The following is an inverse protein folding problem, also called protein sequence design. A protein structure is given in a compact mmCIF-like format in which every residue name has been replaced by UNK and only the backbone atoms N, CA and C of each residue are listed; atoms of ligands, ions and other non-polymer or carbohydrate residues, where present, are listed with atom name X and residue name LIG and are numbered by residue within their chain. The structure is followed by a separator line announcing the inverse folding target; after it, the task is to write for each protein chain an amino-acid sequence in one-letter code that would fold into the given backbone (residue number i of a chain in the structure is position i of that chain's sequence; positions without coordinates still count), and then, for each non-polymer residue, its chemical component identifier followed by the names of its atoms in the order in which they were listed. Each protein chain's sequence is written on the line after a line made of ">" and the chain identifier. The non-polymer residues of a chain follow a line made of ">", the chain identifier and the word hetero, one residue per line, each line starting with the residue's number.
data_IF_754766869885
#
_entry.id   IF_754766869885
#
_cell.length_a   1.000
_cell.length_b   1.000
_cell.length_c   1.000
_cell.angle_alpha   90.00
_cell.angle_beta   90.00
_cell.angle_gamma   90.00
#
_symmetry.space_group_name_H-M   'P 1'
#
loop_
_entity.id
_entity.type
_entity.pdbx_description
1 polymer ?
#
# COMPACT_ATOMS: atom_id res chain seq x y z
N UNK A 1 19.27 22.26 12.88
CA UNK A 1 17.58 21.95 12.17
C UNK A 1 17.16 20.93 12.13
N UNK A 2 16.21 20.04 12.69
CA UNK A 2 16.09 18.92 12.74
C UNK A 2 15.60 18.45 11.40
N UNK A 3 16.01 18.18 10.18
CA UNK A 3 15.75 18.12 8.78
C UNK A 3 14.17 16.68 9.17
N UNK A 4 13.24 17.19 8.35
CA UNK A 4 11.87 16.20 8.38
C UNK A 4 12.11 15.63 7.18
N UNK A 5 11.30 14.72 6.45
CA UNK A 5 10.89 13.66 5.62
C UNK A 5 9.90 14.62 5.05
N UNK A 6 8.82 15.33 5.48
CA UNK A 6 7.91 16.14 4.84
C UNK A 6 8.42 17.58 4.31
N UNK A 7 9.50 18.11 4.85
CA UNK A 7 10.50 19.21 4.60
C UNK A 7 10.71 18.86 2.54
N UNK A 8 10.99 17.64 2.26
CA UNK A 8 11.83 16.64 1.26
C UNK A 8 11.00 16.60 0.43
N UNK A 9 9.35 16.26 0.69
CA UNK A 9 8.57 15.82 -0.63
C UNK A 9 8.32 16.43 -1.90
N UNK A 10 8.37 17.25 -1.92
CA UNK A 10 8.03 18.40 -3.22
C UNK A 10 9.48 18.88 -3.67
N UNK A 11 9.74 18.60 -4.57
CA UNK A 11 11.42 19.43 -5.52
C UNK A 11 10.30 20.54 -5.25
N UNK A 12 11.60 21.84 -5.03
CA UNK A 12 11.64 23.20 -5.70
C UNK A 12 11.51 23.52 -6.84
N UNK A 13 10.87 24.23 -7.57
CA UNK A 13 11.20 24.62 -8.55
C UNK A 13 12.39 25.22 -9.51
N UNK A 14 12.45 24.03 -10.66
CA UNK A 14 13.51 23.97 -11.33
C UNK A 14 14.85 23.04 -10.19
N UNK A 15 14.47 22.16 -9.64
CA UNK A 15 15.46 21.26 -9.18
C UNK A 15 16.02 20.36 -10.04
N UNK A 16 17.37 20.67 -9.88
CA UNK A 16 18.31 20.25 -10.70
C UNK A 16 18.70 18.52 -10.00
N UNK A 17 19.31 17.81 -10.86
CA UNK A 17 19.90 16.24 -10.66
C UNK A 17 20.34 16.78 -8.66
N UNK A 18 21.18 17.04 -8.75
CA UNK A 18 22.22 17.33 -7.52
C UNK A 18 21.50 17.53 -6.27
N UNK A 19 20.01 18.16 -6.42
CA UNK A 19 19.14 18.44 -5.49
C UNK A 19 18.56 16.75 -4.68
N UNK A 20 18.39 16.30 -6.07
CA UNK A 20 17.76 15.00 -5.76
C UNK A 20 18.57 13.59 -5.13
N UNK A 21 19.88 13.99 -5.62
CA UNK A 21 20.94 13.06 -5.30
C UNK A 21 20.92 13.43 -3.09
N UNK A 22 21.03 15.08 -2.94
CA UNK A 22 20.75 15.63 -1.79
C UNK A 22 19.82 14.99 -1.25
N UNK A 23 18.62 14.79 -1.27
CA UNK A 23 17.70 14.05 -0.78
C UNK A 23 17.86 13.03 0.02
N UNK A 24 18.34 12.11 -1.66
CA UNK A 24 18.62 10.65 -0.77
C UNK A 24 19.41 10.81 0.43
N UNK A 25 20.91 11.69 0.47
CA UNK A 25 21.85 11.23 1.63
C UNK A 25 21.19 12.11 2.64
N UNK A 26 19.86 13.06 2.47
CA UNK A 26 19.17 13.26 3.46
C UNK A 26 18.39 12.56 4.43
N UNK A 27 17.20 11.63 3.52
CA UNK A 27 16.82 10.55 3.88
C UNK A 27 17.62 9.78 4.88
N UNK A 28 18.44 8.90 4.28
CA UNK A 28 19.70 8.25 4.69
C UNK A 28 19.77 8.83 6.51
N UNK A 29 20.22 10.15 6.26
CA UNK A 29 20.79 10.61 7.74
C UNK A 29 19.23 11.02 8.74
N UNK A 30 18.32 11.41 8.56
CA UNK A 30 16.34 11.23 9.04
C UNK A 30 16.95 9.80 9.27
N UNK A 31 16.81 8.93 8.51
CA UNK A 31 16.34 7.33 9.43
C UNK A 31 17.74 7.30 10.07
N UNK A 32 18.68 7.46 10.05
CA UNK A 32 19.86 7.29 11.09
C UNK A 32 19.40 7.50 12.49
N UNK A 33 18.86 9.35 12.28
CA UNK A 33 18.44 9.48 13.35
C UNK A 33 17.23 9.29 14.46
N UNK A 34 16.27 8.79 13.78
CA UNK A 34 15.09 8.13 14.07
C UNK A 34 15.82 6.54 14.81
N UNK A 35 16.53 6.00 14.15
CA UNK A 35 17.57 4.71 14.92
C UNK A 35 18.58 5.32 15.72
N UNK A 36 18.95 5.94 16.03
CA UNK A 36 19.41 6.80 17.09
C UNK A 36 18.71 6.92 18.24
N UNK A 37 17.66 7.75 17.87
CA UNK A 37 16.74 8.62 18.89
C UNK A 37 15.85 7.55 19.56
N UNK A 38 15.76 6.24 19.11
CA UNK A 38 14.99 4.81 19.77
C UNK A 38 16.17 3.72 20.20
N UNK A 39 17.25 3.87 20.09
CA UNK A 39 18.59 3.46 20.73
C UNK A 39 18.91 1.97 19.98
N UNK A 40 18.36 2.13 19.10
CA UNK A 40 18.96 1.28 17.84
C UNK A 40 20.18 0.61 17.55
N UNK A 41 21.09 1.13 17.67
CA UNK A 41 22.89 1.28 17.37
C UNK A 41 23.36 1.55 15.93
N UNK A 42 22.81 3.17 14.98
CA UNK A 42 22.52 2.28 13.89
C UNK A 42 23.74 2.95 13.41
N UNK A 43 24.72 2.39 11.95
CA UNK A 43 25.68 2.49 11.99
C UNK A 43 25.51 2.19 9.84
N UNK A 44 26.13 3.57 9.71
CA UNK A 44 26.19 3.76 8.62
C UNK A 44 27.55 3.76 7.58
N UNK A 45 26.55 3.61 5.83
CA UNK A 45 28.09 3.69 5.21
C UNK A 45 28.89 1.97 4.97
N UNK A 46 28.42 0.44 5.02
CA UNK A 46 29.13 -0.05 4.89
C UNK A 46 29.66 -0.65 3.68
N UNK A 47 30.64 -1.27 3.49
CA UNK A 47 31.74 -1.37 2.33
C UNK A 47 32.12 -2.68 2.41
N UNK A 48 31.85 -4.16 2.92
CA UNK A 48 32.19 -5.27 3.68
C UNK A 48 32.60 -5.59 1.81
N UNK A 49 33.74 -6.28 1.37
CA UNK A 49 34.06 -6.80 0.13
C UNK A 49 33.83 -5.97 -0.98
N UNK A 50 33.60 -5.12 -1.30
CA UNK A 50 33.14 -4.25 -2.64
C UNK A 50 31.76 -3.88 -2.34
N UNK A 51 30.96 -4.52 -1.77
CA UNK A 51 29.33 -4.30 -1.85
C UNK A 51 29.34 -3.23 -0.90
N UNK A 52 28.23 -2.14 -1.22
CA UNK A 52 27.72 -1.01 -1.14
C UNK A 52 26.24 -1.12 -0.47
N UNK A 53 26.31 -0.92 1.38
CA UNK A 53 24.79 -1.13 1.78
C UNK A 53 24.98 0.15 2.36
N UNK A 54 23.35 0.57 2.71
CA UNK A 54 23.28 2.19 3.28
C UNK A 54 23.60 2.27 4.55
N UNK A 55 23.38 1.04 4.93
CA UNK A 55 23.30 1.14 6.71
C UNK A 55 23.27 -0.47 7.13
N UNK A 56 23.25 -0.22 8.84
CA UNK A 56 22.59 -1.34 9.39
C UNK A 56 22.08 -0.86 11.09
N UNK A 57 21.28 -1.52 11.72
CA UNK A 57 21.24 -1.18 12.94
C UNK A 57 20.84 -2.55 13.94
N UNK A 58 20.46 -2.11 15.06
CA UNK A 58 20.14 -3.72 15.83
C UNK A 58 18.84 -3.31 16.86
N UNK A 59 18.06 -4.12 17.13
CA UNK A 59 16.98 -4.17 17.59
C UNK A 59 16.58 -5.39 18.33
N UNK A 60 16.62 -5.38 19.94
CA UNK A 60 16.71 -6.67 20.61
C UNK A 60 18.03 -7.21 20.26
N UNK A 61 17.64 -8.73 19.76
CA UNK A 61 18.81 -9.76 19.61
C UNK A 61 18.80 -9.91 18.24
N UNK A 62 18.16 -8.88 17.66
CA UNK A 62 18.17 -9.37 15.63
C UNK A 62 18.91 -7.97 15.31
N UNK A 63 19.82 -8.19 14.15
CA UNK A 63 20.22 -7.46 13.43
C UNK A 63 20.05 -7.27 11.84
N UNK A 64 20.00 -5.79 11.45
CA UNK A 64 18.81 -5.49 10.52
C UNK A 64 20.13 -5.02 9.39
N UNK A 65 20.32 -4.96 8.08
CA UNK A 65 20.73 -4.28 7.15
C UNK A 65 19.66 -3.75 6.52
N UNK A 66 20.05 -2.39 6.47
CA UNK A 66 19.51 -1.23 5.83
C UNK A 66 19.70 -0.73 4.25
N UNK A 67 18.36 -0.84 3.68
CA UNK A 67 18.48 -0.09 2.15
C UNK A 67 17.67 1.07 2.13
N UNK A 68 17.96 2.42 1.82
CA UNK A 68 17.00 3.43 1.79
C UNK A 68 17.11 3.67 0.48
N UNK A 69 16.00 4.02 -0.21
CA UNK A 69 15.80 4.40 -1.51
C UNK A 69 14.70 6.27 -1.41
N UNK A 70 15.23 7.30 -2.66
CA UNK A 70 13.79 7.89 -2.81
C UNK A 70 14.41 8.66 -4.36
N UNK A 71 13.94 7.76 -5.14
CA UNK A 71 14.04 8.26 -6.42
C UNK A 71 12.15 8.45 -7.12
N UNK A 72 11.95 8.89 -8.48
CA UNK A 72 10.81 9.38 -9.13
C UNK A 72 9.83 8.50 -8.84
N UNK A 73 10.30 6.95 -9.79
CA UNK A 73 9.48 6.10 -10.06
C UNK A 73 9.16 4.64 -8.78
N UNK A 74 8.27 3.63 -8.67
CA UNK A 74 8.21 2.90 -7.31
C UNK A 74 9.39 1.80 -7.29
N UNK A 75 9.91 1.57 -6.67
CA UNK A 75 11.16 0.31 -6.20
C UNK A 75 10.57 -0.73 -6.89
N UNK A 76 11.31 -1.05 -8.25
CA UNK A 76 11.04 -2.28 -8.88
C UNK A 76 11.79 -3.20 -8.08
N UNK A 77 11.69 -5.06 -8.90
CA UNK A 77 11.92 -6.07 -8.00
C UNK A 77 13.27 -6.13 -8.24
N UNK A 78 13.77 -6.21 -9.28
CA UNK A 78 15.46 -5.99 -9.48
C UNK A 78 16.42 -5.40 -8.00
N UNK A 79 15.97 -4.09 -7.83
CA UNK A 79 16.36 -3.59 -6.38
C UNK A 79 16.11 -4.28 -5.31
N UNK A 80 15.30 -4.74 -5.00
CA UNK A 80 14.46 -5.45 -3.62
C UNK A 80 15.60 -6.77 -3.79
N UNK A 81 15.77 -7.81 -5.20
CA UNK A 81 16.18 -8.73 -5.04
C UNK A 81 18.31 -8.53 -5.57
N UNK A 82 18.24 -7.17 -5.53
CA UNK A 82 19.74 -6.67 -5.64
C UNK A 82 19.96 -6.78 -4.11
N UNK A 83 19.03 -6.04 -3.39
CA UNK A 83 19.33 -5.83 -1.57
C UNK A 83 19.27 -7.28 -0.75
N UNK A 84 18.31 -8.38 -1.57
CA UNK A 84 18.15 -9.19 -0.81
C UNK A 84 19.30 -10.46 -0.39
N UNK A 85 20.02 -10.47 -2.07
CA UNK A 85 21.08 -11.14 -2.15
C UNK A 85 22.25 -10.64 -1.39
N UNK A 86 22.11 -9.43 -0.77
CA UNK A 86 23.30 -8.77 0.53
C UNK A 86 23.04 -9.17 1.66
N UNK A 87 21.90 -9.42 2.21
CA UNK A 87 21.48 -9.80 3.29
C UNK A 87 21.31 -11.74 3.14
N UNK A 88 21.53 -12.24 2.10
CA UNK A 88 21.79 -13.27 1.75
C UNK A 88 22.71 -13.65 2.23
N UNK A 89 23.75 -12.96 2.02
CA UNK A 89 25.20 -12.76 2.15
C UNK A 89 26.14 -12.74 3.61
N UNK A 90 25.08 -12.77 4.20
CA UNK A 90 25.38 -12.34 6.16
C UNK A 90 24.89 -13.57 6.71
N UNK A 91 25.30 -13.56 8.10
CA UNK A 91 25.06 -14.33 9.03
C UNK A 91 23.54 -14.95 9.07
N UNK A 92 23.30 -15.83 8.89
CA UNK A 92 21.41 -16.78 9.03
C UNK A 92 20.92 -15.84 10.41
N UNK A 93 19.58 -15.30 9.89
CA UNK A 93 18.92 -15.01 11.15
C UNK A 93 18.73 -13.03 10.94
N UNK A 94 20.27 -12.92 9.75
CA UNK A 94 19.73 -11.43 9.63
C UNK A 94 18.93 -10.89 8.75
N UNK A 95 18.33 -9.82 8.87
CA UNK A 95 17.00 -9.42 7.74
C UNK A 95 17.10 -7.79 7.56
N UNK A 96 16.77 -7.75 6.61
CA UNK A 96 16.60 -7.04 5.40
C UNK A 96 15.75 -5.85 5.65
N UNK A 97 15.79 -4.66 6.09
CA UNK A 97 14.99 -3.54 6.17
C UNK A 97 15.06 -2.30 4.60
N UNK A 98 14.28 -2.41 4.21
CA UNK A 98 14.24 -1.49 2.74
C UNK A 98 12.87 -0.50 3.43
N UNK A 99 13.75 0.81 3.39
CA UNK A 99 12.83 2.17 3.22
C UNK A 99 12.98 2.56 2.07
N UNK A 100 11.81 2.86 1.54
CA UNK A 100 11.38 3.46 0.28
C UNK A 100 10.25 5.00 0.39
N UNK A 101 10.68 6.07 -0.12
CA UNK A 101 9.87 7.41 -0.10
C UNK A 101 9.29 7.39 -1.62
N UNK A 102 9.12 6.16 -2.23
CA UNK A 102 8.88 5.70 -3.49
C UNK A 102 7.96 5.00 -3.72
N UNK A 103 7.60 4.22 -2.81
CA UNK A 103 6.72 3.02 -2.69
C UNK A 103 7.78 2.12 -3.49
N UNK A 104 6.56 0.72 -3.55
CA UNK A 104 7.16 -0.32 -4.11
C UNK A 104 6.46 -0.72 -5.66
N UNK A 105 6.66 -1.16 -7.10
CA UNK A 105 5.67 -1.43 -8.08
C UNK A 105 4.74 -2.73 -7.13
N UNK A 106 3.81 -3.08 -7.89
CA UNK A 106 2.91 -4.04 -7.46
C UNK A 106 3.61 -5.69 -7.42
N UNK A 107 4.45 -5.76 -9.17
CA UNK A 107 5.09 -7.17 -9.37
C UNK A 107 6.52 -6.99 -8.19
N UNK A 108 6.92 -5.93 -7.75
CA UNK A 108 8.55 -6.07 -6.57
C UNK A 108 8.19 -6.46 -5.49
N UNK A 109 6.93 -6.29 -4.58
CA UNK A 109 6.87 -7.73 -4.14
C UNK A 109 6.35 -8.70 -4.34
N UNK A 110 5.36 -8.64 -5.12
CA UNK A 110 5.04 -9.77 -5.29
C UNK A 110 6.17 -11.30 -5.97
N UNK A 111 7.00 -10.53 -6.72
CA UNK A 111 8.48 -10.89 -7.22
C UNK A 111 8.92 -11.68 -5.93
N UNK A 112 8.92 -11.30 -4.64
CA UNK A 112 9.65 -11.23 -3.50
C UNK A 112 8.94 -12.71 -2.93
N UNK A 113 8.15 -12.69 -3.06
CA UNK A 113 7.24 -14.30 -2.52
C UNK A 113 7.15 -15.66 -3.44
N UNK A 114 7.71 -15.43 -4.67
CA UNK A 114 7.88 -16.46 -5.83
C UNK A 114 9.11 -16.98 -5.41
N UNK A 115 9.15 -18.60 -4.34
CA UNK A 115 9.66 -19.42 -4.61
C UNK A 115 11.06 -19.72 -3.26
N UNK A 116 10.94 -18.43 -2.43
CA UNK A 116 12.18 -17.96 -1.78
C UNK A 116 12.13 -17.65 -0.50
N UNK A 117 13.36 -17.65 0.53
CA UNK A 117 13.27 -17.53 1.91
C UNK A 117 12.54 -16.03 1.70
N UNK A 118 11.74 -15.69 3.02
CA UNK A 118 11.41 -14.17 2.69
C UNK A 118 12.45 -14.04 4.04
N UNK A 119 13.28 -13.11 4.07
CA UNK A 119 14.08 -12.26 5.12
C UNK A 119 14.41 -10.59 4.87
N UNK A 120 12.99 -10.23 4.16
CA UNK A 120 13.10 -8.91 4.06
C UNK A 120 11.56 -8.47 4.66
N UNK A 121 11.78 -6.87 5.49
CA UNK A 121 10.85 -6.38 5.60
C UNK A 121 10.71 -4.94 4.99
N UNK A 122 9.84 -4.61 4.36
CA UNK A 122 9.48 -3.17 3.50
C UNK A 122 8.64 -2.40 3.93
N UNK A 123 9.35 -0.71 4.14
CA UNK A 123 8.97 0.31 4.55
C UNK A 123 8.15 1.17 3.32
N UNK A 124 7.14 1.56 3.10
CA UNK A 124 6.55 2.75 2.40
C UNK A 124 6.68 3.96 2.55
N UNK A 125 6.59 5.06 1.75
CA UNK A 125 6.17 6.28 2.25
C UNK A 125 5.01 6.99 3.38
N UNK A 126 3.98 5.99 3.49
CA UNK A 126 3.16 6.39 4.26
C UNK A 126 3.58 5.87 5.78
N UNK A 127 4.33 4.59 5.68
CA UNK A 127 4.60 3.74 7.25
C UNK A 127 5.89 5.06 7.50
N UNK A 128 6.92 5.78 6.91
CA UNK A 128 7.69 6.84 7.16
C UNK A 128 7.27 8.18 7.40
N UNK A 129 6.03 8.42 7.13
CA UNK A 129 5.45 9.23 7.70
C UNK A 129 4.83 9.44 8.90
N UNK A 130 3.81 8.24 8.85
CA UNK A 130 3.33 8.01 10.43
C UNK A 130 4.45 7.78 11.54
N UNK A 131 5.66 7.49 11.28
CA UNK A 131 6.96 7.49 11.84
C UNK A 131 7.32 8.83 12.67
N UNK A 132 7.20 8.80 11.59
CA UNK A 132 8.19 11.20 11.34
C UNK A 132 7.21 11.83 12.64
N UNK A 133 5.75 11.41 12.25
CA UNK A 133 4.84 12.03 12.87
C UNK A 133 4.47 11.78 14.31
N UNK A 134 5.22 10.86 14.70
CA UNK A 134 5.12 9.76 15.82
C UNK A 134 3.64 9.17 16.30
N UNK A 135 3.07 8.89 15.25
CA UNK A 135 2.01 7.70 15.50
C UNK A 135 2.28 6.89 15.88
N UNK A 136 3.62 6.05 15.71
CA UNK A 136 3.87 4.93 16.03
C UNK A 136 5.69 4.95 15.99
N UNK A 137 6.01 4.07 16.49
CA UNK A 137 7.33 4.50 16.85
C UNK A 137 8.46 3.50 15.86
N UNK A 138 9.35 3.64 15.12
CA UNK A 138 9.98 2.92 14.61
C UNK A 138 10.18 1.63 15.48
N UNK A 139 10.98 1.36 16.82
CA UNK A 139 10.51 -0.23 17.30
C UNK A 139 9.34 -0.93 16.76
N UNK A 140 8.01 -0.50 17.04
CA UNK A 140 6.62 -0.79 16.88
C UNK A 140 6.36 -0.97 15.44
N UNK A 141 6.96 -0.53 14.71
CA UNK A 141 6.36 -0.20 13.38
C UNK A 141 7.38 -2.02 12.95
N UNK A 142 8.44 -1.86 12.95
CA UNK A 142 9.50 -2.90 12.62
C UNK A 142 8.34 -4.33 13.50
N UNK A 143 8.31 -3.87 14.69
CA UNK A 143 7.33 -5.17 15.38
C UNK A 143 6.44 -6.37 14.86
N UNK A 144 5.49 -4.93 14.09
CA UNK A 144 4.44 -5.35 13.66
C UNK A 144 4.49 -5.88 12.25
N UNK A 145 5.79 -5.23 10.97
CA UNK A 145 6.04 -5.81 10.16
C UNK A 145 6.55 -7.15 10.30
N UNK A 146 7.48 -7.62 11.55
CA UNK A 146 8.43 -8.73 11.62
C UNK A 146 7.11 -9.80 12.24
N UNK A 147 6.26 -9.46 12.74
CA UNK A 147 5.22 -10.22 13.03
C UNK A 147 4.29 -10.79 11.79
N UNK A 148 3.78 -9.92 11.03
CA UNK A 148 3.03 -10.14 9.67
C UNK A 148 3.63 -10.68 8.83
N UNK A 149 5.22 -10.45 8.73
CA UNK A 149 6.13 -11.37 7.67
C UNK A 149 6.41 -12.90 8.33
N UNK A 150 6.14 -13.19 9.53
CA UNK A 150 6.42 -14.30 10.06
C UNK A 150 5.25 -15.51 10.24
N UNK A 151 3.90 -14.30 10.28
CA UNK A 151 2.61 -15.29 10.44
C UNK A 151 1.82 -15.31 8.61
N UNK A 152 2.12 -14.82 8.16
CA UNK A 152 1.35 -14.42 6.68
C UNK A 152 2.41 -14.71 5.68
N UNK A 153 4.18 -14.46 6.44
CA UNK A 153 4.97 -15.07 4.61
C UNK A 153 5.42 -13.19 3.82
N UNK A 154 4.61 -12.58 4.52
CA UNK A 154 4.42 -11.20 3.75
C UNK A 154 5.72 -10.20 3.91
N UNK A 155 6.38 -9.79 3.08
CA UNK A 155 7.95 -8.74 3.19
C UNK A 155 6.56 -6.99 3.46
N UNK A 156 5.52 -7.01 3.10
CA UNK A 156 4.52 -5.93 3.19
C UNK A 156 3.49 -5.51 3.92
N UNK A 157 3.75 -4.40 4.89
CA UNK A 157 2.03 -4.48 5.51
C UNK A 157 2.08 -2.93 5.77
N UNK A 158 1.47 -2.38 5.16
CA UNK A 158 0.97 -0.82 5.58
C UNK A 158 0.56 -0.56 6.95
N UNK A 159 1.19 -0.07 7.48
CA UNK A 159 1.60 0.26 9.13
C UNK A 159 -0.11 1.00 9.69
N UNK A 160 -0.75 2.04 8.09
CA UNK A 160 -2.02 2.84 8.78
C UNK A 160 -3.19 1.41 8.85
N UNK A 161 -3.25 0.43 8.46
CA UNK A 161 -3.61 -0.70 8.77
C UNK A 161 -3.39 -0.97 10.23
N UNK A 162 -2.67 -1.15 10.48
CA UNK A 162 -2.06 -1.81 12.16
C UNK A 162 -3.08 -0.64 13.02
N UNK A 163 -2.57 0.77 12.78
CA UNK A 163 -3.84 1.97 13.30
C UNK A 163 -4.93 1.92 13.46
N UNK A 164 -5.23 1.60 12.38
CA UNK A 164 -7.20 1.28 12.22
C UNK A 164 -7.32 -0.02 12.86
N UNK A 165 -6.75 -0.72 13.12
CA UNK A 165 -7.19 -1.76 14.11
C UNK A 165 -6.88 -1.88 15.02
N UNK A 166 -5.99 -1.03 15.72
CA UNK A 166 -6.14 -0.84 17.10
C UNK A 166 -7.12 0.26 17.05
N UNK A 167 -7.26 1.42 16.62
CA UNK A 167 -8.52 2.02 17.11
C UNK A 167 -9.75 1.25 17.06
N UNK A 168 -10.16 0.70 16.06
CA UNK A 168 -11.41 0.10 15.77
C UNK A 168 -11.66 -0.99 17.49
N UNK A 169 -10.79 -1.44 17.53
CA UNK A 169 -10.49 -2.44 18.86
C UNK A 169 -10.66 -1.86 20.24
N UNK A 170 -10.06 -0.69 20.31
CA UNK A 170 -10.22 0.29 21.62
C UNK A 170 -11.36 1.14 21.44
N UNK A 171 -12.16 1.42 19.86
CA UNK A 171 -13.33 1.72 20.33
C UNK A 171 -14.60 0.66 20.35
N UNK A 172 -14.38 -0.56 20.00
CA UNK A 172 -15.55 -1.72 20.76
C UNK A 172 -15.66 -1.81 22.22
N UNK A 173 -14.54 -1.24 22.52
CA UNK A 173 -14.23 -1.73 23.96
C UNK A 173 -15.17 -0.34 25.01
N UNK A 174 -15.35 0.51 23.95
CA UNK A 174 -16.45 2.18 24.19
C UNK A 174 -17.76 1.53 23.84
N UNK A 175 -19.09 2.50 24.72
CA UNK A 175 -19.86 2.05 24.83
C UNK A 175 -20.68 2.82 23.58
N UNK A 176 -19.81 3.26 22.59
CA UNK A 176 -20.86 4.44 21.32
C UNK A 176 -21.08 3.31 20.93
N UNK A 177 -22.47 3.76 20.04
CA UNK A 177 -23.21 3.36 18.96
C UNK A 177 -21.85 2.94 17.82
N UNK A 178 -21.82 1.94 17.45
CA UNK A 178 -20.97 1.80 16.36
C UNK A 178 -21.58 1.91 15.06
N UNK A 179 -20.62 3.18 14.28
CA UNK A 179 -21.21 3.28 13.06
C UNK A 179 -20.05 2.08 12.16
N UNK A 180 -20.98 1.77 11.34
CA UNK A 180 -20.27 0.02 10.53
C UNK A 180 -19.30 0.84 9.67
N UNK A 181 -18.06 0.23 10.24
CA UNK A 181 -16.90 0.29 9.73
C UNK A 181 -16.55 -0.64 8.58
N UNK A 182 -15.71 -0.03 7.02
CA UNK A 182 -15.71 -1.03 6.08
C UNK A 182 -14.27 -0.58 5.55
N UNK A 183 -13.40 -2.00 5.78
CA UNK A 183 -12.00 -2.30 5.12
C UNK A 183 -12.26 -2.46 3.31
N UNK A 184 -12.06 -1.83 2.57
CA UNK A 184 -11.45 -2.39 1.43
C UNK A 184 -10.04 -2.63 1.14
N UNK A 185 -9.68 -3.86 0.63
CA UNK A 185 -8.46 -4.18 0.30
C UNK A 185 -8.06 -4.30 -1.32
N UNK A 186 -7.07 -3.03 -1.62
CA UNK A 186 -6.77 -3.07 -3.03
C UNK A 186 -5.31 -3.56 -3.05
N UNK A 187 -4.42 -4.24 -4.18
CA UNK A 187 -3.11 -4.54 -4.76
C UNK A 187 -2.23 -3.54 -4.34
N UNK A 188 -2.32 -2.47 -4.83
CA UNK A 188 -1.28 -1.36 -4.82
C UNK A 188 -1.33 -0.03 -4.30
N UNK A 189 -0.45 0.10 -3.65
CA UNK A 189 -0.68 1.46 -3.18
C UNK A 189 -1.18 3.04 -4.11
N UNK A 190 -1.19 2.78 -5.09
CA UNK A 190 -1.65 3.67 -6.02
C UNK A 190 -3.36 3.42 -7.02
N UNK A 191 -3.38 2.08 -6.19
CA UNK A 191 -4.94 1.30 -6.12
C UNK A 191 -5.82 2.26 -5.25
N UNK A 192 -5.09 2.95 -3.87
CA UNK A 192 -5.85 3.12 -3.25
C UNK A 192 -6.41 4.58 -3.18
N UNK A 193 -5.92 5.49 -3.60
CA UNK A 193 -6.36 6.55 -4.58
C UNK A 193 -7.43 6.50 -5.34
N UNK A 194 -7.53 5.65 -6.07
CA UNK A 194 -8.14 5.60 -7.21
C UNK A 194 -9.52 5.04 -7.01
N UNK A 195 -9.43 4.08 -5.87
CA UNK A 195 -10.85 3.37 -5.37
C UNK A 195 -11.53 4.53 -4.44
N UNK A 196 -10.58 5.34 -3.75
CA UNK A 196 -11.34 6.41 -3.08
C UNK A 196 -12.03 7.69 -3.51
N UNK A 197 -11.23 7.58 -5.00
CA UNK A 197 -12.18 8.66 -5.87
C UNK A 197 -13.18 8.37 -6.61
N UNK A 198 -12.88 6.85 -7.30
CA UNK A 198 -14.41 6.21 -7.80
C UNK A 198 -15.63 6.59 -6.20
N UNK A 199 -15.15 5.75 -5.12
CA UNK A 199 -16.02 5.51 -4.25
C UNK A 199 -16.22 7.21 -3.40
N UNK A 200 -15.68 8.03 -3.96
CA UNK A 200 -16.07 9.95 -3.61
C UNK A 200 -17.50 10.13 -4.29
N UNK A 201 -17.98 9.50 -5.42
CA UNK A 201 -18.81 9.95 -6.47
C UNK A 201 -20.23 9.35 -5.72
N UNK A 202 -20.58 8.33 -4.93
CA UNK A 202 -21.49 7.64 -3.87
C UNK A 202 -21.34 8.66 -2.70
N UNK A 203 -22.46 8.48 -1.98
CA UNK A 203 -22.81 8.70 -0.50
C UNK A 203 -23.26 7.30 -0.17
N UNK A 204 -21.78 7.26 1.07
CA UNK A 204 -21.88 6.21 1.84
C UNK A 204 -22.03 6.15 3.50
N UNK A 205 -23.17 5.72 4.12
CA UNK A 205 -23.64 5.72 4.91
C UNK A 205 -22.28 5.21 6.21
N UNK A 206 -21.81 4.04 6.21
CA UNK A 206 -20.46 3.30 6.53
C UNK A 206 -19.25 4.52 6.20
N UNK A 207 -18.38 4.00 7.49
CA UNK A 207 -17.28 5.00 7.27
C UNK A 207 -16.13 3.78 6.58
N UNK A 208 -15.64 4.09 5.03
CA UNK A 208 -14.71 3.23 4.51
C UNK A 208 -13.49 3.73 4.44
N UNK A 209 -12.76 2.93 4.81
CA UNK A 209 -11.04 2.52 4.67
C UNK A 209 -10.85 2.13 3.79
N UNK A 210 -9.62 2.38 2.85
CA UNK A 210 -9.01 1.51 1.74
C UNK A 210 -7.80 1.10 2.16
N UNK A 211 -6.93 -0.05 1.98
CA UNK A 211 -5.60 -0.35 2.47
C UNK A 211 -4.84 -1.11 1.13
N UNK A 212 -3.48 -0.93 1.06
CA UNK A 212 -3.21 -1.37 -0.07
C UNK A 212 -2.39 -3.16 0.62
N UNK A 213 -2.70 -4.12 0.18
CA UNK A 213 -1.70 -5.43 -0.13
C UNK A 213 -0.25 -4.97 0.01
N UNK A 214 0.02 -4.58 -1.02
CA UNK A 214 1.16 -4.52 -1.71
C UNK A 214 1.59 -5.04 -2.51
N UNK A 215 1.09 -6.18 -3.32
CA UNK A 215 1.17 -6.74 -4.96
C UNK A 215 -0.71 -7.53 -4.29
N UNK A 216 -0.52 -8.01 -5.87
CA UNK A 216 -1.51 -8.94 -6.28
C UNK A 216 -1.95 -10.44 -4.77
N UNK A 217 -0.28 -10.91 -4.63
CA UNK A 217 -0.76 -12.06 -3.98
C UNK A 217 -0.70 -12.03 -2.51
N UNK A 218 -0.04 -10.69 -1.92
CA UNK A 218 -0.06 -10.09 -0.78
C UNK A 218 -2.33 -9.80 -0.37
N UNK A 219 -2.48 -9.75 -1.20
CA UNK A 219 -4.25 -9.70 -0.86
C UNK A 219 -4.99 -10.28 -0.09
N UNK A 220 -5.09 -11.78 -0.56
CA UNK A 220 -5.06 -12.71 0.58
C UNK A 220 -4.69 -12.78 1.41
N UNK A 221 -3.51 -13.26 2.31
CA UNK A 221 -3.21 -12.97 3.49
C UNK A 221 -3.26 -11.67 4.31
N UNK A 222 -3.76 -10.34 4.13
CA UNK A 222 -4.47 -9.27 4.27
C UNK A 222 -6.00 -9.07 4.47
N UNK A 223 -6.46 -10.07 3.82
CA UNK A 223 -7.77 -10.17 4.69
C UNK A 223 -8.22 -11.31 5.43
N UNK A 224 -7.19 -11.94 5.31
CA UNK A 224 -7.19 -13.66 6.46
C UNK A 224 -7.21 -12.91 8.13
N UNK A 225 -5.51 -11.50 7.64
CA UNK A 225 -5.49 -11.04 9.24
C UNK A 225 -6.56 -10.05 9.08
N UNK A 226 -7.09 -9.01 8.77
CA UNK A 226 -8.26 -8.81 8.84
C UNK A 226 -9.30 -9.44 9.20
N UNK A 227 -9.59 -10.31 9.18
CA UNK A 227 -11.05 -10.89 9.59
C UNK A 227 -10.48 -11.91 10.86
N UNK A 228 -9.20 -12.33 10.97
CA UNK A 228 -8.68 -12.93 12.51
C UNK A 228 -8.27 -11.92 13.06
N UNK A 229 -8.44 -10.83 13.20
CA UNK A 229 -8.72 -9.85 14.22
C UNK A 229 -9.68 -9.18 14.21
N UNK A 230 -11.02 -9.87 14.06
CA UNK A 230 -12.61 -9.52 14.29
C UNK A 230 -13.19 -8.70 12.78
N UNK A 231 -12.26 -8.12 12.06
CA UNK A 231 -13.04 -7.27 11.34
C UNK A 231 -14.11 -7.58 10.58
N UNK A 232 -15.40 -7.59 10.64
CA UNK A 232 -16.37 -8.64 9.54
C UNK A 232 -16.74 -7.84 8.88
N UNK A 233 -16.56 -6.51 8.36
CA UNK A 233 -16.63 -5.74 6.70
C UNK A 233 -14.92 -5.78 6.33
N UNK A 234 -15.19 -6.56 5.49
CA UNK A 234 -13.29 -6.75 4.64
C UNK A 234 -14.60 -6.83 3.31
N UNK A 235 -13.91 -6.40 2.08
CA UNK A 235 -13.83 -6.59 0.38
C UNK A 235 -12.48 -6.53 -0.10
N UNK A 236 -12.29 -7.04 -0.78
CA UNK A 236 -11.25 -7.03 -1.72
C UNK A 236 -11.12 -7.24 -3.06
N UNK A 237 -10.91 -5.64 -3.54
CA UNK A 237 -10.63 -5.37 -5.64
C UNK A 237 -9.20 -6.21 -5.93
N UNK A 238 -9.78 -7.14 -6.58
CA UNK A 238 -8.60 -8.05 -7.07
C UNK A 238 -8.39 -7.97 -8.79
N UNK A 239 -7.78 -8.30 -9.48
CA UNK A 239 -7.22 -7.99 -10.82
C UNK A 239 -6.91 -9.19 -11.07
N UNK A 240 -6.77 -9.89 -12.40
CA UNK A 240 -6.30 -11.21 -13.08
C UNK A 240 -4.78 -11.42 -12.62
N UNK A 241 -4.27 -12.45 -12.07
CA UNK A 241 -3.34 -12.72 -12.06
C UNK A 241 -2.87 -13.57 -13.23
N UNK A 242 -1.13 -13.33 -13.95
CA UNK A 242 -0.86 -14.00 -14.86
C UNK A 242 -0.85 -15.48 -14.99
N UNK A 243 -0.26 -15.90 -13.90
CA UNK A 243 0.08 -16.96 -13.37
C UNK A 243 -1.36 -18.04 -12.81
N UNK A 244 -1.67 -18.93 -13.07
CA UNK A 244 -3.02 -19.65 -13.38
C UNK A 244 -3.36 -20.49 -11.62
N UNK A 245 -1.98 -20.74 -11.64
CA UNK A 245 -1.76 -21.63 -10.62
C UNK A 245 -1.97 -20.55 -8.76
N UNK A 246 -1.08 -19.57 -9.33
CA UNK A 246 -1.42 -18.68 -8.18
C UNK A 246 -2.79 -17.84 -7.66
N UNK A 247 -3.13 -17.88 -9.06
CA UNK A 247 -4.38 -16.90 -8.80
C UNK A 247 -5.98 -17.63 -8.73
N UNK A 248 -5.35 -19.39 -8.75
CA UNK A 248 -6.73 -19.81 -8.15
C UNK A 248 -6.14 -20.15 -6.80
N UNK A 249 -5.18 -20.47 -6.00
CA UNK A 249 -4.89 -20.27 -4.84
C UNK A 249 -5.56 -19.17 -4.56
N UNK A 250 -4.91 -18.25 -4.79
CA UNK A 250 -5.24 -16.66 -4.37
C UNK A 250 -6.86 -16.67 -4.10
N UNK A 251 -7.70 -17.24 -5.38
CA UNK A 251 -9.07 -16.95 -5.09
C UNK A 251 -9.74 -18.01 -4.10
N UNK A 252 -9.17 -19.06 -3.76
CA UNK A 252 -9.98 -20.25 -2.68
C UNK A 252 -9.23 -20.04 -1.07
N UNK A 253 -8.51 -18.55 -1.12
CA UNK A 253 -7.72 -18.20 0.12
C UNK A 253 -8.61 -16.94 0.71
N UNK A 254 -8.86 -16.31 -0.60
CA UNK A 254 -10.02 -15.29 -0.24
C UNK A 254 -11.19 -15.75 -0.36
N UNK A 255 -11.72 -16.61 -0.75
CA UNK A 255 -13.06 -17.36 -0.37
C UNK A 255 -13.21 -18.03 0.96
N UNK A 256 -12.05 -18.31 1.56
CA UNK A 256 -12.12 -18.71 3.10
C UNK A 256 -11.87 -17.84 3.81
N UNK A 257 -11.66 -17.09 3.64
CA UNK A 257 -11.42 -15.57 4.40
C UNK A 257 -13.04 -14.92 4.89
N UNK A 258 -13.79 -15.30 3.85
CA UNK A 258 -14.91 -14.63 3.62
C UNK A 258 -15.17 -13.19 3.85
N UNK A 259 -13.92 -12.87 2.43
CA UNK A 259 -13.92 -11.21 2.37
C UNK A 259 -15.40 -10.87 0.90
N UNK A 260 -15.74 -9.70 0.85
CA UNK A 260 -16.75 -9.83 -0.34
C UNK A 260 -15.63 -9.02 -1.21
N UNK A 261 -15.63 -10.38 -2.74
CA UNK A 261 -15.13 -9.69 -3.72
C UNK A 261 -15.23 -9.20 -4.85
N UNK A 262 -14.67 -8.58 -4.85
CA UNK A 262 -14.68 -7.67 -6.71
C UNK A 262 -13.96 -8.04 -7.35
N UNK A 263 -13.73 -8.96 -7.92
CA UNK A 263 -13.19 -9.59 -9.64
C UNK A 263 -13.28 -8.95 -10.48
N UNK A 264 -12.16 -7.76 -10.50
CA UNK A 264 -11.84 -7.66 -12.37
C UNK A 264 -11.34 -8.47 -13.62
N UNK A 265 -11.58 -8.23 -14.45
CA UNK A 265 -10.94 -8.42 -15.89
C UNK A 265 -10.22 -8.15 -16.26
N UNK A 266 -9.76 -7.38 -15.79
CA UNK A 266 -8.29 -6.28 -16.05
C UNK A 266 -7.72 -5.31 -14.68
N UNK A 267 -6.54 -4.63 -15.54
CA UNK A 267 -6.07 -3.57 -14.64
C UNK A 267 -7.27 -2.78 -14.24
N UNK A 268 -6.92 -2.28 -13.35
CA UNK A 268 -7.93 -1.16 -12.23
C UNK A 268 -7.97 0.27 -13.86
N UNK A 269 -6.85 0.11 -13.88
CA UNK A 269 -6.91 1.35 -15.09
C UNK A 269 -7.46 0.94 -15.99
N UNK A 270 -7.74 0.04 -17.02
CA UNK A 270 -7.97 -0.46 -18.01
C UNK A 270 -9.83 -0.54 -17.58
N UNK A 271 -10.20 -1.37 -16.51
CA UNK A 271 -11.08 -1.25 -16.16
C UNK A 271 -11.72 0.01 -15.65
N UNK A 272 -11.68 1.07 -15.69
CA UNK A 272 -12.20 2.00 -15.39
C UNK A 272 -12.30 2.39 -17.28
N UNK A 273 -11.11 2.66 -17.54
CA UNK A 273 -11.15 3.19 -18.78
C UNK A 273 -12.05 3.03 -19.97
N UNK A 274 -12.35 1.07 -19.52
CA UNK A 274 -13.67 0.84 -20.35
C UNK A 274 -15.08 1.51 -20.18
N UNK A 275 -14.97 3.17 -19.13
CA UNK A 275 -16.09 2.71 -18.62
C UNK A 275 -16.58 4.64 -18.58
N UNK A 276 -15.38 4.97 -19.22
CA UNK A 276 -15.17 6.73 -19.80
C UNK A 276 -15.65 6.48 -21.07
N UNK A 277 -16.25 7.38 -21.54
CA UNK A 277 -16.84 8.20 -22.74
C UNK A 277 -16.05 8.04 -24.14
N UNK A 278 -16.31 7.88 -25.10
CA UNK A 278 -14.90 7.93 -26.08
C UNK A 278 -14.18 8.53 -26.46
N UNK A 279 -14.88 9.94 -26.65
CA UNK A 279 -14.28 11.07 -26.59
C UNK A 279 -13.45 11.51 -25.49
N UNK A 280 -13.75 11.20 -24.21
CA UNK A 280 -12.77 11.23 -22.97
C UNK A 280 -11.55 10.50 -23.18
N UNK A 281 -12.12 9.32 -23.40
CA UNK A 281 -10.95 8.08 -23.19
C UNK A 281 -9.49 8.87 -24.46
N UNK A 282 -10.26 9.51 -25.69
CA UNK A 282 -9.23 9.64 -26.49
C UNK A 282 -8.56 10.81 -26.49
N UNK A 283 -9.27 11.59 -25.59
CA UNK A 283 -8.28 13.20 -25.04
C UNK A 283 -7.38 12.48 -24.15
N UNK A 284 -7.64 11.64 -22.94
CA UNK A 284 -7.15 11.77 -21.73
C UNK A 284 -5.96 10.68 -22.34
N UNK A 285 -6.12 9.82 -23.42
CA UNK A 285 -4.32 8.73 -23.62
C UNK A 285 -3.20 9.15 -23.94
N UNK A 286 -3.40 10.25 -24.38
CA UNK A 286 -1.77 10.79 -24.94
C UNK A 286 -0.98 11.69 -23.52
N UNK A 287 -1.81 11.43 -22.31
CA UNK A 287 -1.39 11.96 -21.00
C UNK A 287 -0.93 11.17 -19.64
N UNK A 288 0.14 11.38 -19.23
CA UNK A 288 0.69 10.68 -18.07
C UNK A 288 0.09 9.89 -17.41
N UNK A 289 0.32 8.23 -17.25
CA UNK A 289 -0.43 7.62 -16.19
C UNK A 289 0.60 7.50 -15.04
N UNK A 290 1.90 8.03 -14.69
CA UNK A 290 2.53 7.85 -13.50
C UNK A 290 1.98 8.22 -12.29
N UNK A 291 2.20 7.30 -11.36
CA UNK A 291 1.76 6.67 -10.04
C UNK A 291 -0.10 6.93 -10.13
N UNK A 292 -0.42 5.96 -11.22
CA UNK A 292 -1.81 6.01 -10.96
C UNK A 292 -3.03 6.77 -11.59
N UNK A 293 -2.22 7.95 -12.03
CA UNK A 293 -2.98 9.34 -12.55
C UNK A 293 -3.88 9.22 -13.41
N UNK A 294 -3.42 8.14 -14.73
CA UNK A 294 -5.14 7.71 -15.37
C UNK A 294 -5.76 7.13 -14.28
N UNK A 295 -5.84 5.85 -13.92
CA UNK A 295 -6.32 5.09 -13.07
C UNK A 295 -7.65 6.51 -12.49
N UNK A 296 -7.23 7.35 -11.92
CA UNK A 296 -7.53 8.47 -11.06
C UNK A 296 -8.48 9.17 -12.05
N UNK A 297 -8.61 9.68 -12.90
CA UNK A 297 -8.83 10.29 -13.90
C UNK A 297 -10.32 9.54 -14.41
N UNK A 298 -10.17 8.16 -14.84
CA UNK A 298 -10.89 7.32 -14.94
C UNK A 298 -11.64 7.08 -13.95
N UNK A 299 -11.42 7.04 -12.76
CA UNK A 299 -12.52 6.92 -11.51
C UNK A 299 -13.30 8.14 -11.56
N UNK A 300 -12.69 9.38 -11.81
CA UNK A 300 -13.74 10.63 -11.90
C UNK A 300 -15.08 10.58 -12.93
N UNK A 301 -14.47 10.37 -13.89
CA UNK A 301 -15.21 10.20 -14.72
C UNK A 301 -16.14 9.32 -15.76
N UNK A 302 -16.07 8.36 -14.78
CA UNK A 302 -16.81 6.58 -14.91
C UNK A 302 -18.13 6.87 -15.11
N UNK A 303 -18.76 6.58 -16.45
CA UNK A 303 -20.32 6.29 -16.17
C UNK A 303 -20.95 5.39 -15.71
N UNK A 304 -21.27 5.71 -14.73
CA UNK A 304 -21.63 5.03 -13.18
C UNK A 304 -22.53 3.77 -13.94
N UNK A 305 -23.50 4.04 -14.37
CA UNK A 305 -24.57 3.44 -14.60
C UNK A 305 -24.33 2.07 -15.24
N UNK A 306 -23.38 2.65 -16.44
CA UNK A 306 -22.72 1.37 -17.32
C UNK A 306 -21.33 0.42 -16.87
N UNK A 307 -20.30 1.20 -16.06
CA UNK A 307 -19.57 0.51 -14.70
C UNK A 307 -20.65 -0.15 -14.09
N UNK A 308 -21.43 0.08 -13.24
CA UNK A 308 -22.43 -0.98 -12.47
C UNK A 308 -23.01 -2.52 -13.07
N UNK A 309 -23.21 -1.79 -14.33
CA UNK A 309 -24.14 -3.23 -15.04
C UNK A 309 -23.09 -4.03 -15.54
N UNK A 310 -21.91 -3.31 -15.95
CA UNK A 310 -20.71 -4.42 -16.41
C UNK A 310 -19.65 -4.58 -15.36
N UNK A 311 -20.13 -4.24 -14.30
CA UNK A 311 -19.27 -4.72 -13.19
C UNK A 311 -19.79 -5.63 -12.23
N UNK A 312 -20.77 -6.30 -12.14
CA UNK A 312 -21.92 -6.96 -11.03
C UNK A 312 -21.12 -7.04 -9.43
N UNK A 313 -20.11 -7.95 -9.50
CA UNK A 313 -19.16 -7.69 -8.26
C UNK A 313 -19.01 -6.36 -7.50
N UNK A 314 -18.67 -4.89 -8.10
CA UNK A 314 -18.59 -3.67 -7.89
C UNK A 314 -20.04 -3.37 -7.16
N UNK A 315 -21.10 -3.50 -8.09
CA UNK A 315 -22.29 -3.24 -7.53
C UNK A 315 -22.95 -3.51 -6.43
N UNK A 316 -22.62 -5.41 -6.47
CA UNK A 316 -22.87 -5.93 -5.08
C UNK A 316 -22.24 -5.40 -3.94
N UNK A 317 -21.07 -4.90 -3.46
CA UNK A 317 -20.33 -4.19 -2.71
C UNK A 317 -21.17 -2.99 -2.63
N UNK A 318 -20.80 -2.34 -3.64
CA UNK A 318 -21.97 -0.63 -3.25
C UNK A 318 -23.45 -1.12 -2.35
N UNK A 319 -24.09 -2.10 -3.01
CA UNK A 319 -25.22 -2.14 -2.09
C UNK A 319 -24.82 -2.83 -0.59
N UNK A 320 -24.05 -3.86 -0.64
CA UNK A 320 -23.80 -4.12 0.72
C UNK A 320 -23.08 -3.00 1.64
N UNK A 321 -22.44 -1.64 1.14
CA UNK A 321 -22.23 -0.36 1.69
C UNK A 321 -23.10 0.44 1.84
N UNK A 322 -24.30 0.38 1.44
CA UNK A 322 -25.81 1.32 1.32
C UNK A 322 -25.48 2.05 0.55
N UNK A 323 -24.43 2.34 -0.57
CA UNK A 323 -23.68 3.35 -0.94
C UNK A 323 -25.45 3.38 -2.18
N UNK A 324 -25.40 4.85 -2.52
CA UNK A 324 -26.29 5.90 -3.49
C UNK A 324 -25.06 6.80 -4.43
N UNK A 325 -25.44 6.47 -5.69
CA UNK A 325 -24.77 8.07 -6.32
C UNK A 325 -25.17 9.52 -5.98
N UNK A 326 -24.39 10.04 -6.13
CA UNK A 326 -24.45 11.35 -5.76
C UNK A 326 -24.85 12.29 -6.98
N UNK A 327 -25.55 11.74 -8.11
CA UNK A 327 -26.81 11.93 -8.92
C UNK A 327 -27.72 12.29 -8.71
N UNK A 328 -28.45 10.99 -7.98
CA UNK A 328 -29.54 10.61 -7.68
C UNK A 328 -30.25 11.33 -6.07
N UNK A 329 -29.69 12.29 -5.65
CA UNK A 329 -29.70 13.21 -4.91
C UNK A 329 -30.49 14.57 -4.74
N UNK A 330 -29.80 15.19 -6.13
CA UNK A 330 -30.33 15.81 -7.31
C UNK A 330 -31.28 16.15 -7.76
N UNK A 331 -31.45 14.94 -8.65
CA UNK A 331 -32.61 14.79 -9.21
C UNK A 331 -34.14 14.91 -8.78
N UNK A 332 -34.50 14.47 -6.99
CA UNK A 332 -35.29 14.88 -5.97
C UNK A 332 -36.07 16.61 -5.92
N UNK A 333 -34.75 17.22 -6.61
CA UNK A 333 -35.22 18.74 -6.30
C UNK A 333 -36.04 19.31 -7.52
N UNK A 334 -36.77 19.36 -8.36
CA UNK A 334 -37.58 20.22 -9.02
C UNK A 334 -37.93 20.85 -8.32
N UNK A 335 -37.65 22.58 -9.06
CA UNK A 335 -38.00 23.49 -8.10
C UNK A 335 -39.64 23.97 -8.92
N UNK A 336 -40.33 23.84 -8.39
CA UNK A 336 -42.03 24.37 -8.35
C UNK A 336 -41.99 25.43 -8.82
#
# INVERSE_FOLDING_TARGET
>A
MNLRLKDLLEPPEGADPAWFQRRGRSFERVLKQMFELEGMAPRASMRPSGEEIDGSFAMDDRFFLLEAKWHTPPIAASALYAFKGKVDGKLVGTIGAFFSMSDYSAEAVDALLYGKELNLILFGRQDLLLIEDKQISMREAIRVKLRYAAEYGQPFFDLSTHLAEQARLGAEASISKPQREWTIIVEGVDDVRTIQELLARFVIPAKVTVFPAGGQLSVAPLAVHLRRTGNLHVAAIVTPIPDADAQQEQMQELQRSGATLVVLHHSLEDWLGNYVGVDYYNASMMLSSRAGKMARRYARNAELDQLLTGTPSFAALLEQLEARPESELFAGKVPR
#
